data_IF_977491829093
#
_entry.id   IF_977491829093
#
_cell.length_a   1.000
_cell.length_b   1.000
_cell.length_c   1.000
_cell.angle_alpha   90.00
_cell.angle_beta   90.00
_cell.angle_gamma   90.00
#
_symmetry.space_group_name_H-M   'P 1'
#
loop_
_entity.id
_entity.type
_entity.pdbx_description
1 polymer ?
#
# COMPACT_ATOMS: atom_id res chain seq x y z
N UNK A 1 -13.05 9.82 -5.42
CA UNK A 1 -13.52 9.13 -6.08
C UNK A 1 -13.52 7.71 -5.37
N UNK A 2 -14.53 7.19 -5.62
CA UNK A 2 -14.75 5.18 -5.19
C UNK A 2 -13.85 4.88 -5.39
N UNK A 3 -13.53 3.46 -4.88
CA UNK A 3 -12.74 2.92 -5.31
C UNK A 3 -13.47 1.81 -7.05
N UNK A 4 -14.13 1.68 -6.64
CA UNK A 4 -14.93 1.25 -8.06
C UNK A 4 -14.11 2.34 -9.16
N UNK A 5 -14.60 3.65 -9.44
CA UNK A 5 -14.39 4.71 -9.78
C UNK A 5 -12.83 4.77 -10.39
N UNK A 6 -12.17 4.36 -9.03
CA UNK A 6 -10.60 4.24 -9.58
C UNK A 6 -10.49 3.32 -10.39
N UNK A 7 -10.66 2.09 -10.04
CA UNK A 7 -10.30 1.19 -10.97
C UNK A 7 -10.64 1.07 -12.55
N UNK A 8 -12.28 1.69 -12.90
CA UNK A 8 -12.46 1.77 -13.86
C UNK A 8 -11.70 2.77 -14.54
N UNK A 9 -11.41 4.01 -13.87
CA UNK A 9 -10.04 5.44 -14.60
C UNK A 9 -8.94 5.03 -14.60
N UNK A 10 -8.33 3.48 -14.15
CA UNK A 10 -7.35 2.95 -14.34
C UNK A 10 -7.02 1.61 -15.26
N UNK A 11 -8.26 1.29 -15.45
CA UNK A 11 -8.42 0.42 -16.73
C UNK A 11 -8.64 1.22 -17.65
N UNK A 12 -9.01 2.52 -18.01
CA UNK A 12 -9.72 2.94 -19.01
C UNK A 12 -8.47 3.54 -19.65
N UNK A 13 -7.34 4.40 -18.48
CA UNK A 13 -6.11 4.79 -18.82
C UNK A 13 -4.57 3.50 -19.52
N UNK A 14 -5.20 2.65 -18.91
CA UNK A 14 -3.99 1.65 -19.42
C UNK A 14 -4.48 0.89 -20.99
N UNK A 15 -5.87 1.21 -21.24
CA UNK A 15 -6.57 0.71 -22.43
C UNK A 15 -6.04 1.87 -23.63
N UNK A 16 -5.45 2.88 -23.28
CA UNK A 16 -5.72 3.83 -24.50
C UNK A 16 -4.37 3.77 -24.41
N UNK A 17 -3.43 3.11 -23.86
CA UNK A 17 -2.02 3.27 -23.84
C UNK A 17 -1.21 1.94 -24.17
N UNK A 18 -2.22 0.64 -24.71
CA UNK A 18 -1.71 -0.45 -24.98
C UNK A 18 -1.24 -1.20 -23.85
N UNK A 19 -1.16 -1.16 -22.70
CA UNK A 19 -0.56 -1.41 -21.22
C UNK A 19 -1.15 -2.51 -21.33
N UNK A 20 -2.43 -3.36 -22.17
CA UNK A 20 -2.78 -4.84 -21.90
C UNK A 20 -1.54 -5.59 -22.34
N UNK A 21 -0.73 -5.04 -23.09
CA UNK A 21 0.78 -5.92 -23.61
C UNK A 21 1.20 -6.54 -22.40
N UNK A 22 1.39 -5.80 -20.69
CA UNK A 22 2.39 -5.64 -19.63
C UNK A 22 1.69 -7.15 -19.29
N UNK A 23 2.77 -7.80 -18.55
CA UNK A 23 2.42 -9.23 -17.98
C UNK A 23 1.84 -9.16 -16.51
N UNK A 24 1.03 -9.99 -15.91
CA UNK A 24 0.87 -9.52 -14.41
C UNK A 24 2.02 -9.40 -13.41
N UNK A 25 3.31 -10.30 -13.80
CA UNK A 25 4.35 -10.24 -13.26
C UNK A 25 5.07 -8.96 -13.00
N UNK A 26 5.20 -8.55 -14.22
CA UNK A 26 5.73 -7.56 -15.03
C UNK A 26 5.18 -6.08 -13.66
N UNK A 27 3.73 -5.92 -13.66
CA UNK A 27 3.04 -5.41 -12.79
C UNK A 27 3.29 -5.10 -11.44
N UNK A 28 3.31 -6.39 -11.19
CA UNK A 28 3.54 -6.96 -9.50
C UNK A 28 4.80 -6.36 -9.07
N UNK A 29 6.12 -6.97 -9.85
CA UNK A 29 7.41 -6.51 -9.86
C UNK A 29 7.72 -4.94 -9.54
N UNK A 30 7.03 -4.24 -10.42
CA UNK A 30 6.70 -2.90 -10.54
C UNK A 30 6.29 -2.32 -8.88
N UNK A 31 5.14 -3.11 -8.82
CA UNK A 31 4.20 -2.68 -7.66
C UNK A 31 5.38 -2.93 -6.20
N UNK A 32 6.47 -3.57 -6.11
CA UNK A 32 7.27 -4.42 -4.81
C UNK A 32 8.50 -2.72 -5.01
N UNK A 33 8.21 -2.41 -6.26
CA UNK A 33 9.68 -1.61 -6.67
C UNK A 33 9.09 -0.11 -5.69
N UNK A 34 7.58 0.29 -6.02
CA UNK A 34 7.13 1.23 -5.65
C UNK A 34 6.91 1.15 -4.25
N UNK A 35 6.83 -0.08 -3.44
CA UNK A 35 6.32 -0.16 -2.11
C UNK A 35 7.85 0.40 -1.41
N UNK A 36 8.90 -0.05 -2.16
CA UNK A 36 10.08 0.30 -1.26
C UNK A 36 10.48 1.31 -1.22
N UNK A 37 9.87 2.07 -2.35
CA UNK A 37 10.06 4.08 -2.12
C UNK A 37 9.59 4.38 -1.51
N UNK A 38 8.01 3.96 -0.76
CA UNK A 38 7.67 4.12 0.55
C UNK A 38 8.76 3.85 1.51
N UNK A 39 9.37 2.46 1.64
CA UNK A 39 10.30 2.29 2.83
C UNK A 39 11.32 3.27 2.82
N UNK A 40 11.48 3.72 1.95
CA UNK A 40 12.94 4.46 1.86
C UNK A 40 12.70 6.09 2.35
N UNK A 41 11.25 6.53 2.46
CA UNK A 41 10.71 7.78 3.34
C UNK A 41 10.75 7.25 5.02
N UNK A 42 10.21 5.74 5.01
CA UNK A 42 10.28 5.39 6.55
C UNK A 42 11.01 5.37 7.10
N UNK A 43 12.36 4.44 6.64
CA UNK A 43 13.45 4.84 7.14
C UNK A 43 14.60 5.63 7.05
N UNK A 44 14.24 6.57 6.37
CA UNK A 44 15.01 8.15 6.20
C UNK A 44 14.20 8.88 7.94
N UNK A 45 12.79 8.72 7.83
CA UNK A 45 11.84 9.14 8.93
C UNK A 45 12.52 8.50 10.49
N UNK A 46 12.64 7.08 10.55
CA UNK A 46 13.52 6.47 11.07
C UNK A 46 14.46 7.06 11.69
N UNK A 47 15.23 7.38 11.29
CA UNK A 47 16.51 7.62 11.24
C UNK A 47 17.59 6.44 10.99
N UNK A 48 17.38 5.44 10.47
CA UNK A 48 17.82 4.27 9.91
C UNK A 48 19.37 4.54 8.61
N UNK A 49 18.28 5.49 8.07
CA UNK A 49 19.00 5.82 6.39
C UNK A 49 18.75 7.59 6.87
N UNK A 50 20.46 7.95 7.23
CA UNK A 50 20.46 9.29 7.64
C UNK A 50 21.19 10.20 6.03
N UNK A 51 20.38 10.95 5.73
CA UNK A 51 21.40 11.51 4.04
C UNK A 51 22.07 11.76 3.89
N UNK A 52 22.80 13.04 5.89
CA UNK A 52 24.19 13.04 5.86
C UNK A 52 25.01 12.41 5.76
N UNK A 53 24.73 11.27 5.94
CA UNK A 53 25.54 10.33 6.28
C UNK A 53 26.06 9.47 5.47
N UNK A 54 25.78 9.12 3.97
CA UNK A 54 26.32 8.78 2.69
C UNK A 54 24.97 7.88 1.95
N UNK A 55 23.51 8.08 2.82
CA UNK A 55 22.45 6.87 2.02
C UNK A 55 21.82 8.23 1.12
N UNK A 56 21.51 7.86 -0.09
CA UNK A 56 20.09 8.91 -0.93
C UNK A 56 18.98 8.67 0.12
N UNK A 57 18.31 10.56 -0.09
CA UNK A 57 17.29 10.66 0.34
C UNK A 57 16.33 10.12 -0.65
N UNK A 58 14.98 10.19 -0.11
CA UNK A 58 13.75 9.79 -1.51
C UNK A 58 13.64 10.75 -2.31
N UNK A 59 13.76 10.33 -3.24
CA UNK A 59 13.60 11.51 -4.82
C UNK A 59 12.61 12.48 -5.44
N UNK A 60 11.74 12.68 -4.28
CA UNK A 60 10.17 13.40 -4.23
C UNK A 60 9.56 13.83 -3.16
N UNK A 61 8.23 13.07 -3.32
CA UNK A 61 7.11 13.94 -2.73
C UNK A 61 6.61 12.36 -2.19
N UNK A 62 6.02 11.75 -0.90
CA UNK A 62 6.32 10.74 -0.15
C UNK A 62 4.68 10.20 -0.83
N UNK A 63 3.51 11.15 -1.14
CA UNK A 63 2.15 10.33 -1.86
C UNK A 63 2.26 10.11 -2.84
N UNK A 64 3.54 10.81 -3.78
CA UNK A 64 3.60 10.28 -5.52
C UNK A 64 3.24 8.59 -4.96
N UNK A 65 4.42 8.11 -4.02
CA UNK A 65 4.70 6.96 -4.45
C UNK A 65 3.52 5.91 -3.95
N UNK A 66 2.83 6.05 -2.63
CA UNK A 66 1.70 5.73 -2.42
C UNK A 66 0.43 5.82 -3.75
N UNK A 67 0.56 7.17 -4.68
CA UNK A 67 -0.20 6.85 -5.57
C UNK A 67 -0.17 5.69 -7.01
N UNK A 68 1.46 5.92 -6.95
CA UNK A 68 2.32 4.99 -7.64
C UNK A 68 1.99 3.38 -7.86
N UNK A 69 1.89 2.92 -6.36
CA UNK A 69 1.40 1.68 -5.40
C UNK A 69 0.31 1.23 -6.05
N UNK A 70 -0.52 2.13 -5.42
CA UNK A 70 -2.22 1.80 -5.43
C UNK A 70 -2.63 2.09 -7.12
N UNK A 71 -1.90 2.41 -8.25
CA UNK A 71 -2.16 2.81 -9.64
C UNK A 71 -2.13 1.33 -9.96
N UNK A 72 -0.55 0.67 -9.97
CA UNK A 72 -0.22 -0.82 -9.86
C UNK A 72 -0.95 -1.52 -9.50
N UNK A 73 -1.53 -1.36 -7.99
CA UNK A 73 -2.81 -2.75 -7.45
C UNK A 73 -4.06 -2.95 -7.82
N UNK A 74 -4.38 -1.13 -8.56
CA UNK A 74 -5.73 -1.25 -9.25
C UNK A 74 -5.70 -1.70 -10.63
N UNK A 75 -3.93 -1.80 -10.97
CA UNK A 75 -3.81 -2.72 -12.39
C UNK A 75 -3.99 -4.04 -12.34
N UNK A 76 -3.32 -4.81 -10.81
CA UNK A 76 -3.81 -6.06 -10.95
C UNK A 76 -4.70 -6.65 -10.66
N UNK A 77 -5.69 -5.46 -9.64
CA UNK A 77 -7.13 -6.29 -9.72
C UNK A 77 -7.66 -6.18 -10.71
N UNK A 78 -7.68 -4.97 -11.71
CA UNK A 78 -8.36 -5.49 -13.19
C UNK A 78 -8.29 -6.55 -13.93
N UNK A 79 -6.88 -7.10 -13.83
CA UNK A 79 -5.57 -8.23 -14.41
C UNK A 79 -7.01 -9.33 -13.76
N UNK A 80 -7.01 -9.55 -12.43
CA UNK A 80 -7.58 -10.74 -11.61
C UNK A 80 -9.14 -10.73 -11.95
N UNK A 81 -9.65 -9.64 -12.51
CA UNK A 81 -11.54 -9.63 -12.66
C UNK A 81 -11.94 -9.24 -10.98
N UNK A 82 -10.99 -8.73 -10.49
CA UNK A 82 -11.80 -8.48 -8.96
C UNK A 82 -11.83 -7.14 -8.88
N UNK A 83 -13.55 -7.42 -8.40
CA UNK A 83 -14.57 -6.26 -7.40
C UNK A 83 -13.36 -5.33 -6.27
N UNK A 84 -12.63 -4.62 -6.88
CA UNK A 84 -12.05 -4.50 -5.38
C UNK A 84 -12.42 -3.33 -4.01
N UNK A 85 -13.81 -2.69 -4.92
CA UNK A 85 -14.38 -2.40 -3.61
C UNK A 85 -15.17 -3.32 -2.64
N UNK A 86 -16.27 -3.98 -3.68
CA UNK A 86 -16.29 -5.40 -2.77
C UNK A 86 -15.61 -6.00 -2.06
N UNK A 87 -14.29 -6.33 -3.23
CA UNK A 87 -13.53 -7.58 -1.86
C UNK A 87 -13.04 -6.59 -0.74
N UNK A 88 -12.97 -5.12 -0.52
CA UNK A 88 -12.17 -4.75 0.54
C UNK A 88 -13.63 -4.47 1.24
N UNK A 89 -14.54 -4.26 1.22
CA UNK A 89 -16.00 -4.43 2.47
C UNK A 89 -16.11 -5.76 2.96
N UNK A 90 -16.20 -6.68 1.97
CA UNK A 90 -16.49 -8.14 2.79
C UNK A 90 -14.91 -8.06 3.17
N UNK A 91 -13.71 -7.84 3.35
CA UNK A 91 -12.80 -8.65 4.03
C UNK A 91 -12.59 -7.35 5.26
N UNK A 92 -13.02 -6.44 5.20
CA UNK A 92 -13.17 -5.57 6.77
C UNK A 92 -14.73 -5.93 7.18
N UNK A 93 -15.85 -6.65 6.64
CA UNK A 93 -16.46 -7.60 7.43
C UNK A 93 -15.84 -8.37 7.83
N UNK A 94 -14.94 -9.62 7.64
CA UNK A 94 -14.45 -10.28 8.35
C UNK A 94 -13.25 -10.02 9.09
N UNK A 95 -12.78 -9.26 8.94
CA UNK A 95 -11.74 -8.55 9.74
C UNK A 95 -12.58 -7.91 11.25
N UNK A 96 -13.36 -7.08 11.32
CA UNK A 96 -14.07 -6.83 12.34
C UNK A 96 -14.49 -7.63 13.21
N UNK A 97 -14.50 -8.99 12.71
CA UNK A 97 -15.24 -10.31 12.88
C UNK A 97 -14.33 -11.00 13.86
N UNK A 98 -13.08 -11.39 13.40
CA UNK A 98 -11.63 -11.58 13.60
C UNK A 98 -11.32 -10.64 14.64
N UNK A 99 -11.06 -9.54 14.51
CA UNK A 99 -10.17 -8.65 15.53
C UNK A 99 -11.28 -7.72 16.83
N UNK A 100 -12.17 -8.17 17.61
CA UNK A 100 -12.93 -7.79 17.95
C UNK A 100 -12.25 -6.21 18.80
N UNK A 101 -12.75 -4.47 18.83
CA UNK A 101 -12.06 -3.79 19.54
C UNK A 101 -11.71 -3.82 21.03
N UNK A 102 -12.70 -4.18 21.75
CA UNK A 102 -12.28 -4.16 23.23
C UNK A 102 -11.12 -4.83 23.33
N UNK A 103 -11.21 -6.18 23.07
CA UNK A 103 -9.70 -7.38 23.15
C UNK A 103 -8.56 -6.48 22.64
N UNK A 104 -8.56 -5.72 21.42
CA UNK A 104 -6.98 -5.83 20.65
C UNK A 104 -7.06 -4.31 21.48
N UNK A 105 -8.01 -3.51 21.94
CA UNK A 105 -7.46 -2.12 22.94
C UNK A 105 -6.61 -2.76 23.89
N UNK A 106 -7.41 -3.30 25.16
CA UNK A 106 -6.89 -4.13 26.08
C UNK A 106 -5.17 -4.80 26.05
N UNK A 107 -4.94 -5.48 24.84
CA UNK A 107 -3.84 -6.02 24.43
C UNK A 107 -2.60 -4.94 24.42
N UNK A 108 -2.84 -4.02 23.33
CA UNK A 108 -1.93 -3.03 23.22
C UNK A 108 -1.71 -2.26 24.01
N UNK A 109 -2.85 -1.93 24.87
CA UNK A 109 -2.28 -1.26 26.23
C UNK A 109 -1.52 -1.79 27.26
N UNK A 110 -1.43 -3.28 27.61
CA UNK A 110 -1.05 -3.88 28.77
C UNK A 110 0.34 -4.37 27.65
N UNK A 111 0.64 -4.78 26.53
CA UNK A 111 1.83 -5.39 26.19
C UNK A 111 2.48 -4.33 25.41
N UNK A 112 2.02 -3.65 24.29
CA UNK A 112 2.88 -2.99 23.61
C UNK A 112 3.44 -1.73 24.02
N UNK A 113 2.30 -0.78 24.68
CA UNK A 113 2.67 0.33 25.25
C UNK A 113 3.57 0.77 26.62
N UNK A 114 3.21 -0.69 27.44
CA UNK A 114 4.02 -1.01 28.55
C UNK A 114 5.39 -1.71 28.46
N UNK A 115 5.16 -1.73 26.80
CA UNK A 115 6.76 -2.77 26.60
C UNK A 115 7.89 -2.20 25.51
N UNK A 116 6.98 -0.66 24.99
CA UNK A 116 7.69 0.30 24.33
C UNK A 116 8.05 1.29 25.38
N UNK A 117 7.86 1.11 26.50
CA UNK A 117 8.76 2.10 27.31
C UNK A 117 9.84 1.90 27.99
N UNK A 118 10.14 0.46 27.97
CA UNK A 118 11.56 -0.39 28.39
C UNK A 118 12.28 -0.33 27.49
N UNK A 119 12.35 0.26 26.40
CA UNK A 119 13.55 0.18 25.15
C UNK A 119 14.04 1.56 24.88
#
# INVERSE_FOLDING_TARGET
>A
MRISEAQKKMLEFEKARGWEAFRESQIFTHLIEELSEIGRYILVREGYKAPDLGHEGPGGEVWREFGQAFSLFLQLANRFGVDLEKAFRDELDIMEKRFPPEKWRRYVREKLEKGLSRR
#
